data_IF_907426889641
#
_entry.id   IF_907426889641
#
_cell.length_a   1.000
_cell.length_b   1.000
_cell.length_c   1.000
_cell.angle_alpha   90.00
_cell.angle_beta   90.00
_cell.angle_gamma   90.00
#
_symmetry.space_group_name_H-M   'P 1'
#
loop_
_entity.id
_entity.type
_entity.pdbx_description
1 polymer ?
#
# COMPACT_ATOMS: atom_id res chain seq x y z
N UNK A 1 7.11 0.80 -14.24
CA UNK A 1 6.84 -0.38 -13.88
C UNK A 1 6.48 -0.02 -12.45
N UNK A 2 5.14 -0.83 -12.46
CA UNK A 2 3.84 -0.40 -11.17
C UNK A 2 4.38 -1.55 -10.55
N UNK A 3 4.04 -1.15 -8.80
CA UNK A 3 4.90 -2.22 -7.69
C UNK A 3 3.72 -1.63 -6.83
N UNK A 4 2.56 -2.73 -5.97
CA UNK A 4 2.01 -2.34 -5.09
C UNK A 4 2.57 -3.24 -3.81
N UNK A 5 2.86 -2.62 -2.79
CA UNK A 5 3.71 -3.38 -1.37
C UNK A 5 1.84 -3.49 -0.52
N UNK A 6 2.05 -4.68 -0.12
CA UNK A 6 0.76 -4.81 1.12
C UNK A 6 1.18 -6.03 2.05
N UNK A 7 0.14 -5.91 3.16
CA UNK A 7 0.56 -6.88 3.77
C UNK A 7 -0.55 -8.10 3.80
N UNK A 8 -0.68 -9.11 3.73
CA UNK A 8 -1.75 -9.89 3.57
C UNK A 8 -2.25 -10.76 5.26
N UNK A 9 -3.40 -10.48 5.21
CA UNK A 9 -4.07 -11.11 6.43
C UNK A 9 -4.57 -12.61 6.51
N UNK A 10 -4.52 -13.25 7.48
CA UNK A 10 -5.10 -14.59 7.38
C UNK A 10 -6.86 -14.11 7.22
N UNK A 11 -7.05 -15.46 7.03
CA UNK A 11 -8.94 -15.66 6.10
C UNK A 11 -9.26 -16.55 6.93
N UNK A 12 -10.43 -16.63 7.72
CA UNK A 12 -11.41 -17.32 8.30
C UNK A 12 -12.08 -18.78 7.20
N UNK A 13 -11.75 -19.91 8.43
CA UNK A 13 -12.68 -20.29 7.71
C UNK A 13 -14.20 -20.29 7.50
N UNK A 14 -14.91 -21.16 6.49
CA UNK A 14 -16.32 -21.08 6.56
C UNK A 14 -16.38 -20.11 5.48
N UNK A 15 -17.27 -19.25 5.80
CA UNK A 15 -18.33 -18.58 5.11
C UNK A 15 -17.88 -16.93 5.01
N UNK A 16 -17.57 -16.36 4.17
CA UNK A 16 -16.91 -15.10 3.41
C UNK A 16 -18.06 -14.51 2.82
N UNK A 17 -18.26 -13.18 3.41
CA UNK A 17 -19.94 -12.52 3.28
C UNK A 17 -19.11 -11.10 1.93
N UNK A 18 -19.87 -11.13 0.77
CA UNK A 18 -19.39 -10.01 -0.52
C UNK A 18 -19.62 -8.54 0.64
N UNK A 19 -18.51 -7.97 0.27
CA UNK A 19 -18.79 -6.41 0.89
C UNK A 19 -18.60 -5.51 -0.76
N UNK A 20 -19.26 -4.40 -0.30
CA UNK A 20 -19.16 -3.33 -1.63
C UNK A 20 -18.01 -2.65 -1.74
N UNK A 21 -17.12 -2.11 -2.88
CA UNK A 21 -16.37 -1.32 -2.28
C UNK A 21 -16.21 -0.11 -3.36
N UNK A 22 -15.97 1.31 -3.29
CA UNK A 22 -15.85 2.46 -3.91
C UNK A 22 -15.01 3.43 -3.69
N UNK A 23 -14.29 3.81 -4.66
CA UNK A 23 -13.54 4.70 -4.70
C UNK A 23 -13.79 6.11 -5.45
N UNK A 24 -13.51 7.44 -4.40
CA UNK A 24 -14.53 8.66 -4.73
C UNK A 24 -15.67 8.18 -5.17
N UNK A 25 -16.41 8.89 -6.64
CA UNK A 25 -17.29 8.79 -7.24
C UNK A 25 -17.67 7.78 -8.39
N UNK A 26 -16.60 6.78 -8.12
CA UNK A 26 -16.47 5.74 -9.24
C UNK A 26 -17.48 5.04 -8.94
N UNK A 27 -18.18 4.05 -10.22
CA UNK A 27 -18.68 2.49 -9.50
C UNK A 27 -19.14 1.94 -8.80
N UNK A 28 -19.62 1.26 -7.54
CA UNK A 28 -19.16 0.51 -6.78
C UNK A 28 -18.55 -0.86 -7.20
N UNK A 29 -17.82 -1.88 -6.78
CA UNK A 29 -17.66 -2.75 -7.10
C UNK A 29 -17.57 -4.16 -5.71
N UNK A 30 -17.63 -5.44 -6.73
CA UNK A 30 -17.46 -6.43 -5.34
C UNK A 30 -16.18 -7.06 -4.87
N UNK A 31 -15.99 -7.36 -3.32
CA UNK A 31 -15.34 -8.22 -3.16
C UNK A 31 -15.70 -9.45 -1.70
N UNK A 32 -14.71 -10.08 -1.48
CA UNK A 32 -14.86 -11.01 -0.63
C UNK A 32 -14.06 -10.91 0.37
N UNK A 33 -12.57 -10.70 -0.23
CA UNK A 33 -11.27 -10.37 0.72
C UNK A 33 -10.44 -9.18 0.78
N UNK A 34 -10.34 -8.46 1.69
CA UNK A 34 -10.58 -7.16 2.53
C UNK A 34 -9.23 -6.71 1.60
N UNK A 35 -8.28 -7.45 1.16
CA UNK A 35 -7.11 -7.18 0.46
C UNK A 35 -7.00 -7.42 -1.06
N UNK A 36 -8.45 -7.77 -1.79
CA UNK A 36 -8.30 -7.97 -3.09
C UNK A 36 -8.87 -6.33 -3.58
N UNK A 37 -9.58 -5.94 -2.81
CA UNK A 37 -9.86 -4.37 -3.86
C UNK A 37 -9.14 -3.29 -4.30
N UNK A 38 -8.29 -3.06 -3.32
CA UNK A 38 -7.06 -1.74 -3.73
C UNK A 38 -6.08 -2.62 -5.05
N UNK A 39 -5.81 -3.77 -4.91
CA UNK A 39 -5.12 -4.47 -6.05
C UNK A 39 -5.85 -4.05 -6.96
N UNK A 40 -7.06 -4.74 -7.18
CA UNK A 40 -7.93 -4.72 -8.28
C UNK A 40 -8.24 -3.25 -8.98
N UNK A 41 -8.56 -2.19 -8.12
CA UNK A 41 -8.98 -0.87 -8.13
C UNK A 41 -7.83 -0.45 -8.89
N UNK A 42 -6.33 -0.35 -8.04
CA UNK A 42 -5.46 0.39 -8.77
C UNK A 42 -5.13 -0.41 -10.23
N UNK A 43 -5.34 -1.77 -10.73
CA UNK A 43 -4.93 -2.11 -11.84
C UNK A 43 -5.64 -1.43 -12.71
N UNK A 44 -6.88 -2.01 -12.82
CA UNK A 44 -8.10 -1.18 -13.33
C UNK A 44 -7.48 0.49 -13.54
N UNK A 45 -7.50 1.55 -12.70
CA UNK A 45 -7.27 2.90 -12.61
C UNK A 45 -5.61 3.10 -13.70
N UNK A 46 -4.83 2.54 -13.63
CA UNK A 46 -3.52 2.48 -13.86
C UNK A 46 -3.73 1.51 -15.77
N UNK A 47 -4.75 0.74 -15.96
CA UNK A 47 -4.97 0.54 -17.68
C UNK A 47 -5.91 1.77 -18.02
N UNK A 48 -6.96 2.21 -17.43
CA UNK A 48 -7.74 3.74 -18.06
C UNK A 48 -6.77 4.74 -18.00
N UNK A 49 -6.01 5.49 -17.06
CA UNK A 49 -5.29 6.41 -16.85
C UNK A 49 -3.92 6.75 -18.19
N UNK A 50 -3.39 5.58 -17.90
CA UNK A 50 -1.92 5.11 -18.21
C UNK A 50 -2.15 3.95 -19.20
N UNK A 51 -2.48 3.68 -19.62
CA UNK A 51 -2.72 1.68 -20.28
C UNK A 51 -1.50 1.02 -20.31
N UNK A 52 -1.40 0.85 -18.68
CA UNK A 52 -0.22 0.36 -18.15
C UNK A 52 -1.01 -0.68 -17.08
N UNK A 53 -0.60 -1.93 -15.95
CA UNK A 53 -0.83 -2.31 -15.48
C UNK A 53 0.03 -2.36 -14.10
N UNK A 54 -0.33 -3.43 -12.97
CA UNK A 54 0.36 -3.71 -12.16
C UNK A 54 1.57 -5.05 -12.96
N UNK A 55 2.67 -4.33 -12.58
CA UNK A 55 4.05 -5.37 -12.94
C UNK A 55 4.12 -6.44 -11.61
N UNK A 56 4.29 -5.89 -10.59
CA UNK A 56 4.31 -6.55 -9.32
C UNK A 56 4.04 -6.46 -8.47
N UNK A 57 3.17 -7.28 -6.98
CA UNK A 57 2.36 -7.47 -6.05
C UNK A 57 3.45 -8.18 -5.05
N UNK A 58 3.96 -7.00 -4.16
CA UNK A 58 5.16 -7.44 -3.29
C UNK A 58 3.82 -8.21 -1.53
N UNK A 59 4.14 -9.13 -1.53
CA UNK A 59 3.26 -9.16 0.14
C UNK A 59 3.91 -9.06 1.19
N UNK A 60 3.77 -9.04 2.42
CA UNK A 60 4.23 -9.08 3.45
C UNK A 60 3.50 -10.13 4.57
N UNK A 61 4.11 -11.43 4.46
CA UNK A 61 3.63 -12.44 4.89
C UNK A 61 3.96 -12.52 6.16
N UNK A 62 3.02 -13.49 7.51
CA UNK A 62 3.22 -14.19 8.52
C UNK A 62 3.28 -15.95 8.60
N UNK A 63 4.05 -16.47 8.80
CA UNK A 63 3.81 -17.61 9.08
C UNK A 63 2.44 -18.20 8.87
N UNK A 64 1.26 -18.08 9.36
CA UNK A 64 0.05 -18.21 9.44
C UNK A 64 -0.56 -17.93 7.80
N UNK A 65 -0.20 -16.81 7.33
CA UNK A 65 -0.59 -16.82 6.10
C UNK A 65 0.14 -17.78 4.58
N UNK A 66 0.98 -17.94 5.16
CA UNK A 66 1.45 -18.97 4.04
C UNK A 66 1.51 -20.22 4.75
N UNK A 67 0.87 -20.68 5.64
CA UNK A 67 1.15 -22.00 6.04
C UNK A 67 0.21 -22.54 6.75
N UNK A 68 -0.93 -21.64 6.62
CA UNK A 68 -2.17 -22.49 7.59
C UNK A 68 -2.90 -22.69 6.41
N UNK A 69 -3.17 -23.93 6.82
CA UNK A 69 -4.19 -24.31 5.70
C UNK A 69 -5.82 -24.35 5.91
N UNK A 70 -6.67 -23.18 5.23
CA UNK A 70 -7.64 -23.76 5.38
C UNK A 70 -8.88 -24.71 5.20
N UNK A 71 -9.48 -25.49 5.71
CA UNK A 71 -10.34 -26.38 5.07
C UNK A 71 -11.31 -26.23 4.10
N UNK A 72 -12.33 -25.72 4.78
CA UNK A 72 -12.99 -24.53 3.48
C UNK A 72 -13.81 -23.34 3.56
N UNK A 73 -13.26 -22.19 2.27
CA UNK A 73 -13.58 -21.27 2.52
C UNK A 73 -14.21 -20.99 1.25
N UNK A 74 -15.97 -20.27 1.45
CA UNK A 74 -17.32 -20.61 0.50
C UNK A 74 -17.29 -18.77 0.55
N UNK A 75 -17.40 -17.93 -0.48
CA UNK A 75 -17.71 -17.00 -1.06
C UNK A 75 -19.44 -16.83 -1.03
N UNK A 76 -19.89 -15.70 -0.28
CA UNK A 76 -21.45 -15.74 -0.57
C UNK A 76 -21.37 -14.57 -1.19
N UNK A 77 -22.67 -14.77 -2.43
CA UNK A 77 -23.28 -13.34 -2.68
C UNK A 77 -24.69 -13.22 -2.28
N UNK A 78 -25.14 -11.99 -2.60
CA UNK A 78 -26.63 -12.21 -2.56
C UNK A 78 -27.47 -13.30 -3.09
N UNK A 79 -26.91 -13.90 -4.44
CA UNK A 79 -27.48 -14.88 -4.92
C UNK A 79 -27.24 -16.10 -4.38
N UNK A 80 -26.42 -16.22 -3.64
CA UNK A 80 -25.90 -17.79 -3.22
C UNK A 80 -24.78 -17.31 -3.00
N UNK A 81 -24.21 -18.89 -3.11
CA UNK A 81 -22.69 -19.44 -2.99
C UNK A 81 -22.28 -19.11 -4.28
N UNK A 82 -21.05 -18.54 -4.77
CA UNK A 82 -20.35 -17.55 -5.74
C UNK A 82 -18.79 -18.67 -6.38
N UNK A 83 -17.80 -19.09 -5.15
CA UNK A 83 -17.02 -19.02 -4.96
C UNK A 83 -17.07 -20.12 -3.64
N UNK A 84 -16.33 -21.49 -4.19
CA UNK A 84 -16.09 -22.04 -3.07
C UNK A 84 -14.23 -22.99 -3.37
N UNK A 85 -13.31 -22.80 -2.15
CA UNK A 85 -11.88 -23.51 -1.82
C UNK A 85 -12.00 -24.55 -0.87
N UNK A 86 -11.25 -25.86 -1.25
CA UNK A 86 -10.90 -26.40 -0.21
C UNK A 86 -9.52 -26.09 -0.22
N UNK A 87 -8.90 -26.71 1.14
CA UNK A 87 -7.56 -26.70 1.42
C UNK A 87 -6.61 -25.88 0.96
N UNK A 88 -6.84 -24.62 1.22
CA UNK A 88 -6.46 -23.27 0.47
C UNK A 88 -5.37 -22.34 1.82
N UNK A 89 -4.53 -22.26 1.69
CA UNK A 89 -3.83 -21.13 2.36
C UNK A 89 -4.55 -19.71 2.05
N UNK A 90 -4.29 -18.34 3.20
CA UNK A 90 -4.70 -17.20 3.00
C UNK A 90 -3.90 -16.78 1.78
N UNK A 91 -2.77 -16.82 1.33
CA UNK A 91 -1.75 -16.32 0.55
C UNK A 91 -2.64 -16.96 -0.98
N UNK A 92 -3.18 -18.44 -0.79
CA UNK A 92 -3.21 -18.90 -2.09
C UNK A 92 -4.63 -18.50 -2.72
N UNK A 93 -5.72 -18.41 -1.66
CA UNK A 93 -6.79 -17.63 -1.57
C UNK A 93 -6.91 -16.25 -2.17
N UNK A 94 -5.68 -15.18 -1.78
CA UNK A 94 -5.65 -14.23 -2.36
C UNK A 94 -5.13 -13.82 -4.00
N UNK A 95 -4.46 -14.80 -4.01
CA UNK A 95 -4.07 -15.38 -5.72
C UNK A 95 -5.31 -15.42 -6.54
N UNK A 96 -5.74 -16.40 -5.89
CA UNK A 96 -7.15 -16.56 -6.61
C UNK A 96 -8.34 -15.49 -7.05
N UNK A 97 -8.39 -15.01 -5.56
CA UNK A 97 -9.62 -13.58 -5.58
C UNK A 97 -9.06 -12.55 -6.43
N UNK A 98 -7.62 -12.46 -6.78
CA UNK A 98 -7.68 -11.38 -8.39
C UNK A 98 -8.17 -11.89 -9.35
N UNK A 99 -8.13 -13.05 -10.01
CA UNK A 99 -8.16 -13.67 -10.80
C UNK A 99 -10.09 -13.68 -11.03
N UNK A 100 -10.73 -13.91 -9.63
CA UNK A 100 -12.25 -13.67 -9.82
C UNK A 100 -13.09 -12.50 -9.90
N UNK A 101 -13.94 -12.59 -9.67
CA UNK A 101 -15.32 -11.58 -9.61
C UNK A 101 -15.33 -10.05 -10.94
N UNK A 102 -15.67 -8.98 -9.89
CA UNK A 102 -15.52 -7.94 -10.53
C UNK A 102 -14.33 -6.98 -10.52
N UNK A 103 -13.60 -6.49 -11.69
CA UNK A 103 -12.34 -5.96 -11.66
C UNK A 103 -11.25 -6.68 -11.57
N UNK A 104 -11.40 -8.14 -12.15
CA UNK A 104 -10.60 -9.17 -12.39
C UNK A 104 -9.36 -8.49 -13.07
N UNK A 105 -8.26 -9.13 -13.19
CA UNK A 105 -6.62 -8.95 -13.52
C UNK A 105 -6.97 -10.00 -14.57
N UNK A 106 -6.70 -9.70 -15.97
CA UNK A 106 -6.62 -9.95 -17.45
C UNK A 106 -5.21 -10.40 -17.62
N UNK A 107 -4.44 -10.05 -16.90
CA UNK A 107 -2.88 -10.56 -16.94
C UNK A 107 -2.17 -10.36 -14.89
N UNK A 108 -1.83 -11.42 -14.86
CA UNK A 108 -1.59 -10.99 -13.11
C UNK A 108 -0.15 -10.92 -12.91
N UNK A 109 -0.26 -10.08 -12.28
CA UNK A 109 1.14 -9.64 -11.57
C UNK A 109 2.03 -10.25 -11.06
N UNK A 110 2.89 -10.06 -11.06
CA UNK A 110 4.16 -11.39 -10.51
C UNK A 110 4.38 -11.25 -8.80
N UNK A 111 3.98 -12.21 -7.49
CA UNK A 111 3.88 -11.90 -6.78
C UNK A 111 4.87 -12.26 -5.87
N UNK A 112 5.27 -11.76 -4.94
CA UNK A 112 6.54 -11.69 -4.36
C UNK A 112 6.33 -11.63 -3.02
N UNK A 113 6.41 -12.85 -2.20
CA UNK A 113 5.99 -12.89 -0.48
C UNK A 113 7.88 -13.11 -0.33
N UNK A 114 7.47 -11.79 0.62
CA UNK A 114 7.85 -12.10 1.92
C UNK A 114 7.61 -12.24 3.35
N UNK A 115 8.44 -13.00 4.01
CA UNK A 115 8.17 -13.45 5.33
C UNK A 115 8.31 -12.23 6.15
N UNK A 116 7.37 -12.01 7.00
CA UNK A 116 7.66 -11.28 8.66
C UNK A 116 7.19 -12.44 9.63
N UNK A 117 7.96 -12.19 10.34
CA UNK A 117 7.75 -12.65 11.95
C UNK A 117 6.96 -11.48 12.89
N UNK A 118 5.83 -11.64 13.26
CA UNK A 118 5.46 -10.73 14.24
C UNK A 118 6.46 -10.24 15.66
N UNK A 119 7.40 -10.96 16.44
CA UNK A 119 7.79 -10.86 17.36
C UNK A 119 9.28 -10.29 16.63
N UNK A 120 9.96 -10.34 15.22
CA UNK A 120 11.02 -9.70 14.75
C UNK A 120 10.80 -9.22 13.75
N UNK A 121 10.22 -8.03 13.29
CA UNK A 121 10.00 -7.73 12.00
C UNK A 121 11.26 -7.07 11.39
N UNK A 122 12.02 -7.28 11.87
CA UNK A 122 13.38 -6.06 11.17
C UNK A 122 14.02 -7.44 9.66
N UNK A 123 14.02 -8.42 10.15
CA UNK A 123 14.73 -9.13 9.23
C UNK A 123 13.42 -8.79 7.90
N UNK A 124 12.21 -8.87 7.95
CA UNK A 124 11.29 -8.89 6.71
C UNK A 124 11.43 -7.44 6.21
N UNK A 125 11.53 -6.35 7.31
CA UNK A 125 12.13 -5.21 6.30
C UNK A 125 13.20 -5.31 5.57
N UNK A 126 14.21 -5.70 5.88
CA UNK A 126 15.26 -5.75 5.10
C UNK A 126 15.37 -6.49 3.77
N UNK A 127 14.31 -7.68 3.95
CA UNK A 127 14.32 -8.38 2.63
C UNK A 127 13.09 -7.55 1.66
N UNK A 128 12.22 -6.80 2.18
CA UNK A 128 11.16 -5.98 1.53
C UNK A 128 12.39 -4.93 0.90
N UNK A 129 13.10 -4.16 1.40
CA UNK A 129 13.78 -2.88 0.76
C UNK A 129 14.37 -3.55 -0.09
N UNK A 130 15.59 -4.53 0.52
CA UNK A 130 16.43 -5.07 -0.97
C UNK A 130 15.64 -5.51 -2.00
N UNK A 131 13.94 -5.89 -1.88
CA UNK A 131 13.12 -6.25 -3.04
C UNK A 131 13.03 -4.77 -3.84
N UNK A 132 12.46 -3.90 -3.07
CA UNK A 132 12.26 -2.74 -3.51
C UNK A 132 13.20 -2.12 -4.84
N UNK A 133 14.26 -2.17 -4.16
CA UNK A 133 15.95 -1.69 -4.32
C UNK A 133 16.03 -2.37 -6.07
N UNK A 134 15.79 -3.45 -6.15
CA UNK A 134 16.18 -4.16 -7.26
C UNK A 134 15.29 -4.42 -8.34
N UNK A 135 13.89 -3.68 -7.91
CA UNK A 135 13.17 -3.70 -8.73
C UNK A 135 13.28 -2.18 -9.31
N UNK A 136 13.90 -1.26 -8.26
CA UNK A 136 13.71 0.29 -8.63
C UNK A 136 14.86 0.08 -10.26
N UNK A 137 16.04 -0.46 -9.70
CA UNK A 137 16.97 -0.55 -10.56
C UNK A 137 17.00 -1.73 -11.86
N UNK A 138 15.86 -1.87 -11.77
CA UNK A 138 15.34 -2.67 -13.31
C UNK A 138 14.69 -1.42 -14.19
N UNK A 139 14.38 -0.51 -13.32
CA UNK A 139 13.45 0.46 -14.52
C UNK A 139 13.57 1.93 -14.28
N UNK A 140 13.74 2.45 -15.07
CA UNK A 140 13.93 3.95 -14.81
C UNK A 140 12.85 4.98 -14.37
N UNK A 141 11.18 3.87 -14.72
CA UNK A 141 10.01 4.51 -14.22
C UNK A 141 9.95 3.98 -13.16
N UNK A 142 9.88 4.05 -12.02
CA UNK A 142 9.33 2.95 -10.63
C UNK A 142 8.19 3.48 -10.09
N UNK A 143 7.13 3.39 -10.03
CA UNK A 143 5.81 3.94 -9.16
C UNK A 143 6.28 2.78 -8.54
N UNK A 144 5.40 3.01 -6.75
CA UNK A 144 5.46 2.37 -6.22
C UNK A 144 4.38 2.70 -5.18
N UNK A 145 3.15 1.72 -4.94
CA UNK A 145 1.97 1.96 -4.16
C UNK A 145 1.54 1.37 -3.63
N UNK A 146 0.88 1.71 -2.31
CA UNK A 146 0.97 1.22 -0.96
C UNK A 146 -0.54 0.87 -0.67
N UNK A 147 -0.80 -0.22 -0.05
CA UNK A 147 -1.90 -0.83 0.87
C UNK A 147 -1.56 -0.74 2.06
N UNK A 148 -2.50 -0.10 3.23
CA UNK A 148 -1.91 0.11 4.45
C UNK A 148 -3.11 -0.37 5.07
N UNK A 149 -4.30 -1.29 4.19
CA UNK A 149 -5.81 -1.47 4.94
C UNK A 149 -5.41 -3.33 5.44
N UNK A 150 -4.46 -4.01 5.30
CA UNK A 150 -3.61 -5.56 5.57
C UNK A 150 -3.02 -5.83 6.97
N UNK A 151 -3.11 -7.22 6.97
CA UNK A 151 -2.24 -7.54 7.73
C UNK A 151 -2.03 -7.55 9.47
N UNK A 152 -1.50 -8.05 10.47
CA UNK A 152 -1.31 -7.86 11.85
C UNK A 152 -1.32 -6.24 12.21
N UNK A 153 -1.69 -6.07 13.52
CA UNK A 153 -1.72 -4.58 14.14
C UNK A 153 -0.43 -3.90 13.99
N UNK A 154 0.46 -4.55 13.87
CA UNK A 154 2.50 -3.81 14.11
C UNK A 154 2.64 -3.37 12.33
N UNK A 155 1.50 -3.91 11.47
CA UNK A 155 2.17 -3.89 9.99
C UNK A 155 2.08 -2.37 9.55
N UNK A 156 1.41 -1.35 10.37
CA UNK A 156 1.15 -0.02 10.15
C UNK A 156 2.47 0.86 10.04
N UNK A 157 3.06 0.27 11.58
CA UNK A 157 4.33 0.23 12.24
C UNK A 157 5.77 -0.26 11.16
N UNK A 158 5.24 -1.21 10.53
CA UNK A 158 6.32 -1.72 9.59
C UNK A 158 6.26 -1.17 8.65
N UNK A 159 4.94 -0.83 8.20
CA UNK A 159 4.91 0.26 6.66
C UNK A 159 5.48 1.52 7.08
N UNK A 160 5.22 1.74 8.25
CA UNK A 160 5.63 3.26 8.36
C UNK A 160 7.72 3.26 8.20
N UNK A 161 8.05 2.76 8.99
CA UNK A 161 9.66 1.83 8.76
C UNK A 161 10.37 1.57 7.50
N UNK A 162 9.38 1.22 6.66
CA UNK A 162 9.91 0.72 5.36
C UNK A 162 9.72 1.71 4.94
N UNK A 163 8.42 2.69 4.87
CA UNK A 163 8.31 4.20 4.27
C UNK A 163 9.51 5.37 4.19
N UNK A 164 9.88 5.36 6.02
CA UNK A 164 11.39 6.30 6.55
C UNK A 164 12.46 5.52 5.83
N UNK A 165 12.94 4.33 5.80
CA UNK A 165 13.84 3.94 5.47
C UNK A 165 14.24 4.06 3.83
N UNK A 166 12.75 4.29 3.03
CA UNK A 166 12.98 4.25 1.55
C UNK A 166 13.17 5.53 1.06
N UNK A 167 12.90 6.51 1.76
CA UNK A 167 13.15 7.62 1.74
C UNK A 167 14.75 8.29 1.48
N UNK A 168 15.76 7.53 2.52
CA UNK A 168 17.20 7.60 2.40
C UNK A 168 17.51 7.25 1.07
N UNK A 169 16.50 6.33 0.23
CA UNK A 169 16.99 6.16 -1.03
C UNK A 169 16.78 6.54 -2.07
N UNK A 170 16.15 7.52 -1.90
CA UNK A 170 14.70 8.71 -2.83
C UNK A 170 13.92 7.61 -3.36
N UNK A 171 13.27 6.63 -2.40
CA UNK A 171 11.61 5.87 -3.22
C UNK A 171 10.96 6.62 -2.14
N UNK A 172 9.69 7.25 -3.48
CA UNK A 172 8.34 7.85 -2.73
C UNK A 172 7.35 6.71 -2.89
N UNK A 173 6.69 6.59 -2.43
CA UNK A 173 5.22 6.29 -2.86
C UNK A 173 4.68 7.15 -3.66
N UNK A 174 4.42 6.40 -5.16
CA UNK A 174 3.19 7.49 -5.76
C UNK A 174 1.59 7.72 -5.71
N UNK A 175 1.30 6.69 -4.30
CA UNK A 175 -0.25 6.73 -3.57
C UNK A 175 -0.06 5.40 -2.66
N UNK A 176 -0.75 6.01 -1.36
CA UNK A 176 -1.07 5.12 -0.02
C UNK A 176 -2.37 5.08 0.03
N UNK A 177 -3.11 3.30 -0.23
CA UNK A 177 -4.28 3.71 0.13
C UNK A 177 -4.83 2.75 1.28
N UNK A 178 -5.65 3.45 1.51
CA UNK A 178 -6.47 2.59 2.29
C UNK A 178 -8.21 2.26 2.56
N UNK A 179 -8.78 1.33 3.64
CA UNK A 179 -9.94 1.19 2.98
C UNK A 179 -11.10 1.55 4.56
N UNK A 180 -11.69 2.51 4.34
CA UNK A 180 -12.67 2.75 5.04
C UNK A 180 -13.99 1.95 5.14
N UNK A 181 -14.46 0.92 6.31
CA UNK A 181 -14.61 0.46 6.39
C UNK A 181 -16.60 0.41 6.84
N UNK A 182 -17.20 0.48 6.26
CA UNK A 182 -18.79 1.40 6.18
C UNK A 182 -20.13 0.26 6.55
N UNK A 183 -21.25 0.80 7.72
CA UNK A 183 -21.86 -0.04 8.05
C UNK A 183 -23.04 -0.48 6.91
N UNK A 184 -23.61 0.70 6.17
CA UNK A 184 -24.47 1.20 5.63
C UNK A 184 -24.44 1.23 4.03
N UNK A 185 -23.39 1.80 3.82
CA UNK A 185 -22.47 1.75 2.32
C UNK A 185 -21.76 1.41 2.10
N UNK A 186 -21.05 1.66 0.42
CA UNK A 186 -20.08 1.04 0.40
C UNK A 186 -19.02 0.81 1.01
N UNK A 187 -17.71 0.13 0.88
CA UNK A 187 -16.88 0.37 1.71
C UNK A 187 -15.85 1.61 0.89
N UNK A 188 -14.84 2.55 1.39
CA UNK A 188 -14.89 3.74 0.91
C UNK A 188 -13.16 3.64 0.71
N UNK A 189 -12.45 2.80 -1.08
CA UNK A 189 -11.20 2.89 -0.89
C UNK A 189 -10.44 4.32 -0.74
N UNK A 190 -9.50 4.67 -0.33
CA UNK A 190 -9.10 5.96 -0.01
C UNK A 190 -7.96 6.20 -0.21
N UNK A 191 -6.95 7.55 -0.81
CA UNK A 191 -6.08 7.96 -0.98
C UNK A 191 -5.63 8.73 0.39
N UNK A 192 -4.70 8.26 1.01
CA UNK A 192 -4.29 8.52 2.42
C UNK A 192 -2.65 8.93 2.13
N UNK A 193 -1.90 9.51 0.66
CA UNK A 193 -0.73 9.80 0.46
C UNK A 193 -0.34 11.13 1.07
N UNK A 194 -1.31 12.17 1.28
CA UNK A 194 -1.42 13.48 1.85
C UNK A 194 -1.05 13.38 3.31
N UNK A 195 -1.45 12.33 3.91
CA UNK A 195 -1.09 12.08 5.38
C UNK A 195 0.07 11.88 5.86
N UNK A 196 0.93 10.99 4.75
CA UNK A 196 1.87 10.79 4.89
C UNK A 196 3.21 12.24 4.62
N UNK A 197 2.74 13.16 3.35
CA UNK A 197 3.36 14.36 3.22
C UNK A 197 3.22 14.89 4.62
N UNK A 198 2.41 15.14 5.83
CA UNK A 198 1.90 15.86 6.72
C UNK A 198 2.84 15.59 7.78
N UNK A 199 3.32 14.00 7.95
CA UNK A 199 4.25 13.55 8.83
C UNK A 199 5.83 13.94 8.34
N UNK A 200 5.75 14.42 6.73
CA UNK A 200 7.08 14.16 6.83
C UNK A 200 7.18 15.63 6.86
N UNK A 201 6.51 16.69 6.63
CA UNK A 201 6.23 18.30 7.16
C UNK A 201 6.48 18.18 8.68
N UNK A 202 6.11 17.71 9.34
CA UNK A 202 6.36 18.02 10.89
C UNK A 202 7.90 17.43 11.26
N UNK A 203 8.50 15.91 10.43
CA UNK A 203 9.65 15.72 10.63
C UNK A 203 10.52 16.99 10.28
N UNK A 204 10.72 17.53 8.76
CA UNK A 204 11.63 18.81 8.54
C UNK A 204 10.87 19.83 9.60
N UNK A 205 10.33 19.85 9.64
CA UNK A 205 9.88 20.97 11.20
C UNK A 205 10.81 20.96 12.34
N UNK A 206 10.54 19.68 12.71
CA UNK A 206 11.18 19.26 13.68
C UNK A 206 12.76 19.37 13.33
N UNK A 207 13.75 19.06 11.88
CA UNK A 207 14.80 19.53 11.47
C UNK A 207 15.59 20.67 11.22
N UNK A 208 14.26 21.53 10.93
CA UNK A 208 14.99 22.85 10.80
C UNK A 208 14.62 23.54 12.11
N UNK A 209 13.84 23.68 13.63
CA UNK A 209 14.13 24.15 14.24
C UNK A 209 14.84 23.76 14.86
N UNK A 210 15.48 22.58 15.01
CA UNK A 210 17.22 21.80 15.97
C UNK A 210 18.03 22.21 15.31
N UNK A 211 18.19 21.59 14.04
CA UNK A 211 19.82 21.67 13.29
C UNK A 211 19.66 22.96 11.84
N UNK A 212 18.81 23.85 11.98
CA UNK A 212 18.56 24.82 10.85
C UNK A 212 18.53 24.00 9.58
N UNK A 213 18.23 22.55 9.09
CA UNK A 213 18.04 22.35 7.71
C UNK A 213 16.82 21.47 7.86
N UNK A 214 15.81 21.52 7.13
CA UNK A 214 14.62 20.71 6.86
C UNK A 214 15.01 19.84 5.60
N UNK A 215 15.77 19.32 5.81
CA UNK A 215 16.09 17.97 4.82
C UNK A 215 14.56 17.57 4.39
N UNK A 216 13.52 16.92 5.59
CA UNK A 216 12.62 16.01 5.39
C UNK A 216 11.62 16.73 4.53
N UNK A 217 11.56 18.08 4.25
CA UNK A 217 10.85 19.33 3.75
C UNK A 217 10.91 19.41 2.29
N UNK A 218 12.48 18.92 1.97
CA UNK A 218 12.86 19.22 0.63
C UNK A 218 12.31 18.29 -0.57
N UNK A 219 11.83 17.07 -0.19
CA UNK A 219 11.30 15.77 -0.80
C UNK A 219 9.40 16.35 -0.94
N UNK A 220 8.87 16.93 -0.75
CA UNK A 220 7.99 17.65 -0.52
C UNK A 220 7.32 18.47 -1.93
N UNK A 221 7.58 17.89 -3.07
CA UNK A 221 7.40 18.44 -4.54
C UNK A 221 5.44 18.47 -4.75
N UNK A 222 4.89 17.85 -3.78
CA UNK A 222 3.33 17.67 -4.19
C UNK A 222 2.43 18.31 -3.07
N UNK A 223 2.71 19.03 -2.21
CA UNK A 223 1.95 19.66 -1.14
C UNK A 223 0.82 20.65 -1.83
N UNK A 224 -0.11 19.73 -1.96
CA UNK A 224 -1.47 21.16 -2.61
C UNK A 224 -1.81 21.75 -1.76
N UNK A 225 -1.55 22.26 -0.20
CA UNK A 225 -1.92 23.09 0.70
C UNK A 225 -0.41 24.28 0.39
N UNK A 226 -1.37 25.71 -0.60
CA UNK A 226 -0.42 26.46 -0.56
C UNK A 226 0.25 27.67 0.57
N UNK A 227 -0.28 27.19 1.83
CA UNK A 227 0.18 27.37 2.86
C UNK A 227 1.35 26.91 3.61
N UNK A 228 1.55 25.43 3.63
CA UNK A 228 2.70 24.45 3.62
C UNK A 228 3.53 25.26 2.59
N UNK A 229 3.41 24.91 1.50
CA UNK A 229 4.43 25.33 0.27
C UNK A 229 4.99 26.60 0.39
N UNK A 230 4.53 27.46 0.44
CA UNK A 230 4.84 28.49 1.19
C UNK A 230 5.99 29.09 2.43
N UNK A 231 5.41 27.97 3.47
CA UNK A 231 5.98 28.06 4.17
C UNK A 231 7.61 27.33 4.13
N UNK A 232 7.52 25.96 3.32
CA UNK A 232 8.38 25.04 3.02
C UNK A 232 9.64 25.91 2.38
N UNK A 233 9.15 26.55 1.25
CA UNK A 233 9.99 27.53 0.32
C UNK A 233 10.91 28.42 1.76
N UNK A 234 10.26 29.55 1.80
CA UNK A 234 10.74 29.73 2.86
C UNK A 234 11.90 29.38 4.11
N UNK A 235 11.79 28.69 4.45
CA UNK A 235 12.41 27.68 5.71
C UNK A 235 13.45 27.59 4.77
N UNK A 236 13.30 26.68 3.48
CA UNK A 236 14.39 26.27 2.63
C UNK A 236 15.69 27.58 2.06
N UNK A 237 14.69 28.72 1.74
CA UNK A 237 15.49 29.82 1.56
C UNK A 237 16.76 30.32 3.19
N UNK A 238 15.98 30.30 4.27
CA UNK A 238 16.79 30.56 5.15
C UNK A 238 17.70 29.57 5.73
N UNK A 239 17.48 28.43 5.69
CA UNK A 239 18.37 27.28 5.71
C UNK A 239 19.64 27.49 4.90
N UNK A 240 19.38 27.83 3.45
CA UNK A 240 20.10 27.49 2.35
C UNK A 240 20.83 29.33 2.62
N UNK A 241 20.76 30.54 3.13
CA UNK A 241 21.27 31.58 3.85
C UNK A 241 21.97 31.38 4.69
N UNK A 242 21.25 30.61 5.86
CA UNK A 242 22.56 30.29 6.95
C UNK A 242 23.41 29.38 6.50
N UNK A 243 23.67 28.09 5.31
CA UNK A 243 24.54 27.47 5.05
C UNK A 243 25.75 28.31 4.46
N UNK A 244 25.34 29.56 3.51
CA UNK A 244 25.92 30.69 3.17
C UNK A 244 26.68 31.19 4.01
N UNK A 245 26.63 31.46 5.32
CA UNK A 245 27.10 32.80 6.65
C UNK A 245 28.20 31.50 7.06
N UNK A 246 28.34 29.98 6.51
CA UNK A 246 28.91 29.61 7.95
C UNK A 246 30.67 29.17 6.93
#
# INVERSE_FOLDING_TARGET
MNVLLLALSTVSNGKLNCFSYQYEDEPSFNGYYQLEPIPKFLNEKLEKEKQEHLDYIITLNTKEVNSSVLDTVICNSKNGIEYEFFNITAKMFFEKMLCNGQKAFQQMPKIISIPIDVDDIIPGIILAMNQLRKLKDKSNDFNLYIDMHGGPRNTQMTFQTILSLLKHESIYPSSIYTIIMNKSKPNTIKDDTKYFDYIDFVSGMNEFLNFGKPISIKSLNNLNDLSLRDFTEKANQIADALTLCC
#
